data_IF_378451032718
#
_entry.id   IF_378451032718
#
_cell.length_a   1.000
_cell.length_b   1.000
_cell.length_c   1.000
_cell.angle_alpha   90.00
_cell.angle_beta   90.00
_cell.angle_gamma   90.00
#
_symmetry.space_group_name_H-M   'P 1'
#
loop_
_entity.id
_entity.type
_entity.pdbx_description
1 polymer ?
#
# COMPACT_ATOMS: atom_id res chain seq x y z
N UNK A 1 -26.43 -7.07 -7.63
CA UNK A 1 -27.87 -6.65 -7.29
C UNK A 1 -27.18 -6.36 -5.93
N UNK A 2 -27.77 -4.83 -5.55
CA UNK A 2 -27.03 -3.47 -4.81
C UNK A 2 -27.73 -3.17 -3.12
N UNK A 3 -28.91 -4.13 -3.30
CA UNK A 3 -29.98 -3.75 -2.37
C UNK A 3 -29.55 -5.13 -0.97
N UNK A 4 -29.86 -5.22 0.10
CA UNK A 4 -29.79 -5.93 1.35
C UNK A 4 -31.49 -6.65 1.38
N UNK A 5 -31.29 -7.43 1.10
CA UNK A 5 -33.06 -8.42 1.90
C UNK A 5 -33.44 -7.68 2.78
N UNK A 6 -34.51 -7.13 2.81
CA UNK A 6 -35.42 -6.87 3.85
C UNK A 6 -35.10 -7.66 4.95
N UNK A 7 -34.25 -6.83 5.85
CA UNK A 7 -34.19 -7.44 7.44
C UNK A 7 -35.61 -7.69 8.47
N UNK A 8 -35.46 -8.63 9.08
CA UNK A 8 -36.50 -9.36 9.93
C UNK A 8 -36.62 -8.57 11.39
N UNK A 9 -37.48 -7.78 12.09
CA UNK A 9 -37.43 -6.91 13.25
C UNK A 9 -36.73 -7.94 14.14
N UNK A 10 -36.14 -7.60 14.91
CA UNK A 10 -35.81 -8.64 16.31
C UNK A 10 -35.47 -7.63 17.85
N UNK A 11 -36.32 -8.15 18.46
CA UNK A 11 -36.38 -7.41 19.71
C UNK A 11 -35.62 -7.94 20.88
N UNK A 12 -34.52 -7.44 21.32
CA UNK A 12 -33.19 -7.85 22.08
C UNK A 12 -34.14 -8.50 23.70
N UNK A 13 -34.97 -7.85 23.62
CA UNK A 13 -36.00 -8.04 25.14
C UNK A 13 -36.76 -9.42 25.29
N UNK A 14 -36.77 -10.37 23.67
CA UNK A 14 -37.37 -11.35 23.77
C UNK A 14 -36.24 -12.61 24.02
N UNK A 15 -35.17 -12.11 24.37
CA UNK A 15 -33.86 -12.83 23.99
C UNK A 15 -33.85 -14.38 25.06
N UNK A 16 -33.46 -15.40 25.23
CA UNK A 16 -33.66 -16.10 26.37
C UNK A 16 -32.46 -15.38 27.33
N UNK A 17 -32.89 -16.08 28.54
CA UNK A 17 -31.54 -15.36 29.83
C UNK A 17 -30.20 -15.93 29.50
N UNK A 18 -29.43 -14.82 29.46
CA UNK A 18 -28.31 -14.94 29.15
C UNK A 18 -27.74 -14.72 28.05
N UNK A 19 -29.05 -14.31 26.71
CA UNK A 19 -28.17 -14.19 25.49
C UNK A 19 -28.65 -12.39 24.72
N UNK A 20 -27.28 -12.44 24.50
CA UNK A 20 -27.47 -10.80 23.29
C UNK A 20 -26.92 -10.62 22.30
N UNK A 21 -27.74 -10.51 21.33
CA UNK A 21 -27.54 -10.25 20.33
C UNK A 21 -26.84 -8.85 19.88
N UNK A 22 -25.47 -8.94 19.03
CA UNK A 22 -25.01 -7.80 19.35
C UNK A 22 -24.93 -7.51 17.36
N UNK A 23 -24.86 -5.94 16.61
CA UNK A 23 -24.84 -5.50 15.93
C UNK A 23 -23.30 -6.66 15.11
N UNK A 24 -23.29 -6.93 14.20
CA UNK A 24 -22.06 -7.93 13.78
C UNK A 24 -20.87 -6.61 13.01
N UNK A 25 -21.48 -5.33 13.08
CA UNK A 25 -20.44 -4.41 11.96
C UNK A 25 -19.70 -3.04 13.46
N UNK A 26 -20.70 -3.12 14.71
CA UNK A 26 -20.40 -2.02 15.98
C UNK A 26 -20.29 -2.82 17.43
N UNK A 27 -20.93 -4.13 17.17
CA UNK A 27 -20.92 -4.48 18.61
C UNK A 27 -22.42 -4.12 19.42
N UNK A 28 -22.80 -3.28 19.27
CA UNK A 28 -24.16 -2.56 19.57
C UNK A 28 -25.09 -3.25 19.97
N UNK A 29 -25.92 -3.17 20.84
CA UNK A 29 -27.16 -3.95 20.64
C UNK A 29 -28.07 -4.30 19.21
N UNK A 30 -28.67 -5.66 18.62
CA UNK A 30 -29.12 -5.29 17.54
C UNK A 30 -30.84 -5.71 17.40
N UNK A 31 -31.10 -4.96 16.69
CA UNK A 31 -32.77 -4.57 16.26
C UNK A 31 -33.45 -4.94 15.12
N UNK A 32 -32.37 -5.88 13.83
CA UNK A 32 -32.33 -6.29 12.75
C UNK A 32 -31.61 -7.61 12.56
N UNK A 33 -32.40 -8.93 12.27
CA UNK A 33 -31.40 -9.87 11.61
C UNK A 33 -31.81 -10.41 9.88
N UNK A 34 -30.73 -10.74 9.44
CA UNK A 34 -30.71 -11.19 8.31
C UNK A 34 -31.75 -11.82 7.74
N UNK A 35 -32.51 -11.89 7.01
CA UNK A 35 -33.95 -12.87 6.62
C UNK A 35 -33.30 -14.50 5.68
N UNK A 36 -32.15 -13.76 5.21
CA UNK A 36 -31.49 -15.25 4.34
C UNK A 36 -31.07 -16.32 5.75
N UNK A 37 -29.92 -15.49 6.12
CA UNK A 37 -29.25 -16.59 7.07
C UNK A 37 -29.91 -17.13 8.58
N UNK A 38 -30.68 -16.05 9.39
CA UNK A 38 -30.89 -15.80 10.07
C UNK A 38 -30.03 -16.02 11.50
N UNK A 39 -28.79 -15.75 11.30
CA UNK A 39 -27.47 -15.64 12.06
C UNK A 39 -26.73 -14.50 12.47
N UNK A 40 -27.17 -13.62 11.40
CA UNK A 40 -26.36 -12.25 11.65
C UNK A 40 -27.24 -11.30 12.10
N UNK A 41 -26.82 -10.27 12.84
CA UNK A 41 -27.94 -9.53 13.29
C UNK A 41 -26.65 -7.76 13.01
N UNK A 42 -27.92 -7.04 13.45
CA UNK A 42 -27.43 -5.41 13.31
C UNK A 42 -28.23 -4.53 13.77
N UNK A 43 -27.27 -3.20 14.32
CA UNK A 43 -28.55 -2.17 15.32
C UNK A 43 -29.41 -1.62 13.98
N UNK A 44 -29.37 -1.77 12.82
CA UNK A 44 -29.98 -0.68 12.21
C UNK A 44 -29.96 -1.28 10.19
N UNK A 45 -30.65 -0.31 9.46
CA UNK A 45 -30.45 -0.79 8.01
C UNK A 45 -29.38 -0.52 7.29
N UNK A 46 -28.69 0.77 7.82
CA UNK A 46 -27.36 0.98 7.33
C UNK A 46 -26.31 0.20 7.68
N UNK A 47 -25.95 -0.48 8.65
CA UNK A 47 -25.06 -1.69 9.15
C UNK A 47 -25.66 -2.84 8.47
N UNK A 48 -26.62 -3.41 8.09
CA UNK A 48 -27.51 -4.20 7.14
C UNK A 48 -26.60 -3.98 5.78
N UNK A 49 -26.63 -2.76 5.16
CA UNK A 49 -26.24 -2.35 3.58
C UNK A 49 -24.74 -2.29 4.03
N UNK A 50 -24.33 -1.83 4.59
CA UNK A 50 -23.04 -2.14 4.63
C UNK A 50 -22.24 -3.41 4.70
N UNK A 51 -22.66 -4.33 5.42
CA UNK A 51 -22.14 -5.67 5.72
C UNK A 51 -22.43 -6.14 4.07
N UNK A 52 -23.31 -6.38 4.19
CA UNK A 52 -24.09 -6.63 2.64
C UNK A 52 -23.41 -6.23 1.49
N UNK A 53 -22.91 -5.02 1.21
CA UNK A 53 -21.88 -4.72 0.14
C UNK A 53 -20.97 -5.30 0.34
N UNK A 54 -20.41 -4.91 1.49
CA UNK A 54 -19.28 -4.89 2.01
C UNK A 54 -19.09 -6.82 1.79
N UNK A 55 -19.51 -7.40 2.42
CA UNK A 55 -18.90 -8.88 2.19
C UNK A 55 -20.05 -10.26 2.58
N UNK A 56 -21.30 -9.66 2.82
CA UNK A 56 -22.33 -10.64 3.50
C UNK A 56 -22.87 -11.18 2.64
N UNK A 57 -23.09 -10.52 1.81
CA UNK A 57 -23.93 -10.92 0.04
C UNK A 57 -23.14 -12.37 -0.36
N UNK A 58 -21.63 -12.57 -0.16
CA UNK A 58 -21.07 -13.43 -0.76
C UNK A 58 -20.71 -14.90 0.92
N UNK A 59 -20.90 -14.12 1.97
CA UNK A 59 -20.92 -15.49 2.59
C UNK A 59 -21.67 -15.78 3.67
N UNK A 60 -23.35 -14.83 3.18
CA UNK A 60 -24.64 -15.61 3.65
C UNK A 60 -25.24 -16.94 4.38
N UNK A 61 -24.70 -17.78 2.68
CA UNK A 61 -24.52 -19.04 2.26
C UNK A 61 -24.30 -19.87 3.82
N UNK A 62 -22.50 -19.80 3.51
CA UNK A 62 -21.86 -20.07 4.50
C UNK A 62 -22.20 -20.28 5.81
N UNK A 63 -22.41 -18.63 6.26
CA UNK A 63 -22.41 -18.72 7.71
C UNK A 63 -23.85 -19.60 8.14
N UNK A 64 -24.37 -20.01 7.83
CA UNK A 64 -25.42 -21.06 8.07
C UNK A 64 -24.99 -22.43 8.21
N UNK A 65 -24.39 -22.69 7.28
CA UNK A 65 -23.21 -23.72 8.25
C UNK A 65 -22.42 -23.75 8.77
N UNK A 66 -21.87 -22.51 9.06
CA UNK A 66 -20.59 -22.65 10.14
C UNK A 66 -21.49 -21.90 11.42
N UNK A 67 -22.21 -21.66 11.34
CA UNK A 67 -22.83 -21.26 12.60
C UNK A 67 -24.11 -21.91 13.50
N UNK A 68 -24.26 -23.42 12.87
CA UNK A 68 -25.24 -24.47 13.10
C UNK A 68 -24.86 -24.58 14.43
N UNK A 69 -25.70 -24.68 15.52
CA UNK A 69 -25.59 -25.34 16.63
C UNK A 69 -25.33 -26.97 16.38
N UNK A 70 -24.09 -26.93 17.14
CA UNK A 70 -23.64 -28.54 16.92
C UNK A 70 -24.45 -29.47 17.90
N UNK A 71 -24.92 -30.90 16.98
CA UNK A 71 -25.78 -31.58 17.34
C UNK A 71 -25.45 -31.85 18.50
N UNK A 72 -25.83 -33.57 19.04
CA UNK A 72 -25.20 -34.04 19.69
C UNK A 72 -24.67 -35.61 18.74
N UNK A 73 -23.37 -36.04 19.24
CA UNK A 73 -22.59 -36.87 18.33
C UNK A 73 -21.75 -37.63 18.93
N UNK A 74 -22.13 -38.82 19.40
CA UNK A 74 -21.93 -39.73 19.57
C UNK A 74 -20.24 -40.49 19.60
N UNK A 75 -20.35 -40.55 18.69
CA UNK A 75 -18.86 -40.72 18.27
C UNK A 75 -17.37 -40.13 18.13
N UNK A 76 -16.30 -40.09 18.86
CA UNK A 76 -15.31 -39.22 18.76
C UNK A 76 -14.87 -38.86 17.34
N UNK A 77 -14.69 -39.57 16.83
CA UNK A 77 -14.41 -39.77 15.07
C UNK A 77 -15.07 -39.28 14.46
N UNK A 78 -16.37 -39.08 14.59
CA UNK A 78 -17.34 -38.31 13.59
C UNK A 78 -17.40 -36.98 14.53
N UNK A 79 -16.88 -36.44 15.61
CA UNK A 79 -16.81 -35.19 16.12
C UNK A 79 -15.40 -34.91 15.86
N UNK A 80 -14.46 -35.69 15.42
CA UNK A 80 -13.43 -34.79 14.88
C UNK A 80 -13.46 -34.67 13.67
N UNK A 81 -13.94 -35.29 12.73
CA UNK A 81 -14.37 -35.13 11.25
C UNK A 81 -15.37 -33.63 11.12
N UNK A 82 -15.99 -33.60 12.41
CA UNK A 82 -16.90 -32.13 12.16
C UNK A 82 -15.95 -30.89 12.41
N UNK A 83 -14.95 -31.34 13.58
CA UNK A 83 -14.15 -29.92 14.50
C UNK A 83 -13.32 -29.85 12.32
N UNK A 84 -12.50 -30.51 11.96
CA UNK A 84 -11.98 -30.67 10.97
C UNK A 84 -12.63 -29.75 10.01
N UNK A 85 -13.97 -30.36 9.26
CA UNK A 85 -14.31 -29.87 8.41
C UNK A 85 -14.95 -28.23 9.03
N UNK A 86 -15.24 -27.72 9.89
CA UNK A 86 -15.16 -26.58 10.51
C UNK A 86 -14.29 -25.86 10.15
N UNK A 87 -12.79 -26.16 10.28
CA UNK A 87 -12.22 -25.73 10.40
C UNK A 87 -11.28 -25.62 8.83
N UNK A 88 -11.89 -26.09 8.17
CA UNK A 88 -11.23 -25.79 6.85
C UNK A 88 -12.42 -24.85 5.99
N UNK A 89 -13.90 -25.01 6.63
CA UNK A 89 -14.60 -23.92 6.02
C UNK A 89 -14.53 -22.56 6.76
N UNK A 90 -13.63 -22.75 8.05
CA UNK A 90 -13.16 -21.36 8.68
C UNK A 90 -11.83 -20.73 7.71
N UNK A 91 -11.06 -21.74 7.23
CA UNK A 91 -9.69 -21.51 6.43
C UNK A 91 -10.24 -20.78 5.18
N UNK A 92 -11.43 -21.36 4.65
CA UNK A 92 -11.45 -21.03 2.99
C UNK A 92 -12.21 -19.55 3.54
N UNK A 93 -12.66 -19.01 4.44
CA UNK A 93 -13.42 -17.97 4.73
C UNK A 93 -12.67 -16.67 5.31
N UNK A 94 -11.00 -17.37 6.02
CA UNK A 94 -10.47 -16.36 5.91
C UNK A 94 -9.93 -15.65 4.67
N UNK A 95 -9.71 -16.62 3.86
CA UNK A 95 -9.08 -16.46 2.46
C UNK A 95 -10.02 -15.79 1.98
N UNK A 96 -10.95 -15.68 1.56
CA UNK A 96 -12.45 -14.98 0.98
C UNK A 96 -12.73 -13.56 1.45
N UNK A 97 -12.31 -13.63 2.84
CA UNK A 97 -12.95 -12.14 3.45
C UNK A 97 -11.73 -11.42 3.49
N UNK A 98 -10.23 -11.87 4.01
CA UNK A 98 -9.30 -11.15 3.31
C UNK A 98 -9.19 -10.66 2.17
N UNK A 99 -9.18 -11.38 1.00
CA UNK A 99 -9.22 -10.68 -0.50
C UNK A 99 -10.51 -9.84 -0.37
N UNK A 100 -11.67 -9.61 -0.28
CA UNK A 100 -12.35 -8.82 0.04
C UNK A 100 -12.38 -7.71 0.46
N UNK A 101 -11.70 -8.08 1.50
CA UNK A 101 -11.29 -6.39 1.97
C UNK A 101 -10.21 -5.70 1.68
N UNK A 102 -8.99 -6.35 1.23
CA UNK A 102 -8.37 -5.90 0.34
C UNK A 102 -8.69 -5.36 -0.77
N UNK A 103 -9.27 -5.76 -1.86
CA UNK A 103 -10.11 -5.23 -3.28
C UNK A 103 -10.75 -4.38 -2.64
N UNK A 104 -11.32 -4.05 -1.73
CA UNK A 104 -12.46 -2.99 -0.88
C UNK A 104 -11.61 -1.27 -1.01
N UNK A 105 -10.54 -1.81 -0.54
CA UNK A 105 -9.54 -1.38 0.61
C UNK A 105 -8.56 -0.14 -1.09
N UNK A 106 -8.47 -1.24 -2.38
CA UNK A 106 -7.55 -0.41 -3.05
C UNK A 106 -8.88 -0.08 -3.94
N UNK A 107 -10.30 0.10 -3.88
CA UNK A 107 -11.03 0.39 -4.31
C UNK A 107 -11.23 1.52 -4.23
N UNK A 108 -10.93 2.40 -2.75
CA UNK A 108 -10.97 3.46 -2.22
C UNK A 108 -12.22 3.58 -1.29
N UNK A 109 -12.68 1.76 -1.07
CA UNK A 109 -13.86 1.74 -0.26
C UNK A 109 -13.53 1.55 1.22
N UNK A 110 -12.92 2.45 2.66
CA UNK A 110 -12.71 2.17 3.19
C UNK A 110 -14.05 1.77 4.42
N UNK A 111 -15.30 2.30 4.06
CA UNK A 111 -16.63 1.61 5.32
C UNK A 111 -16.89 0.77 4.73
N UNK A 112 -16.57 -0.25 3.83
CA UNK A 112 -17.43 -1.51 2.94
C UNK A 112 -16.34 -2.29 3.62
N UNK A 113 -14.89 -1.97 3.76
CA UNK A 113 -13.98 -3.22 4.17
C UNK A 113 -14.16 -3.43 5.88
N UNK A 114 -14.69 -2.87 6.28
CA UNK A 114 -14.89 -2.94 7.62
C UNK A 114 -15.52 -4.23 7.71
N UNK A 115 -16.21 -4.44 7.35
CA UNK A 115 -17.25 -5.56 7.89
C UNK A 115 -16.48 -6.97 7.33
N UNK A 116 -15.50 -6.77 5.88
CA UNK A 116 -15.14 -7.50 5.39
C UNK A 116 -13.74 -8.58 6.52
N UNK A 117 -13.26 -7.34 7.05
CA UNK A 117 -12.00 -7.26 7.69
C UNK A 117 -12.27 -7.68 9.54
N UNK A 118 -13.70 -7.42 10.05
CA UNK A 118 -14.36 -7.89 10.89
C UNK A 118 -14.69 -9.40 10.86
N UNK A 119 -15.24 -9.73 9.92
CA UNK A 119 -14.87 -11.56 9.77
C UNK A 119 -14.04 -12.07 9.29
N UNK A 120 -12.97 -11.43 8.56
CA UNK A 120 -11.89 -11.98 8.66
C UNK A 120 -11.34 -12.22 9.82
N UNK A 121 -10.92 -10.96 10.74
CA UNK A 121 -10.55 -11.64 12.26
C UNK A 121 -11.21 -12.55 13.00
N UNK A 122 -12.69 -12.53 12.95
CA UNK A 122 -13.40 -13.71 13.89
C UNK A 122 -13.04 -15.13 13.25
N UNK A 123 -13.33 -15.45 11.20
CA UNK A 123 -13.03 -16.82 10.74
C UNK A 123 -11.04 -16.83 11.48
N UNK A 124 -10.46 -15.99 11.41
CA UNK A 124 -9.00 -16.40 12.04
C UNK A 124 -8.70 -16.69 13.14
N UNK A 125 -9.54 -16.40 14.07
CA UNK A 125 -9.18 -16.27 15.23
C UNK A 125 -9.88 -17.94 15.75
N UNK A 126 -11.26 -18.18 15.14
CA UNK A 126 -11.80 -19.80 14.92
C UNK A 126 -11.06 -20.41 14.67
N UNK A 127 -9.95 -20.64 13.09
CA UNK A 127 -9.52 -21.47 12.54
C UNK A 127 -7.69 -21.42 13.12
N UNK A 128 -7.53 -20.38 13.41
CA UNK A 128 -6.01 -20.83 14.17
C UNK A 128 -5.41 -20.38 15.74
N UNK A 129 -6.29 -20.02 16.16
CA UNK A 129 -6.44 -19.56 17.58
C UNK A 129 -5.96 -18.02 17.77
N UNK A 130 -6.42 -17.39 18.85
CA UNK A 130 -6.09 -16.33 19.55
C UNK A 130 -4.15 -15.78 19.57
N UNK A 131 -3.54 -16.77 19.59
CA UNK A 131 -1.88 -16.88 19.16
C UNK A 131 -1.65 -16.79 17.95
N UNK A 132 -1.91 -16.74 17.02
CA UNK A 132 -1.40 -17.16 15.80
C UNK A 132 -1.08 -15.75 15.06
N UNK A 133 0.08 -15.85 14.21
CA UNK A 133 0.81 -14.90 13.17
C UNK A 133 -0.59 -14.57 12.32
N UNK A 134 -1.76 -15.48 11.46
CA UNK A 134 -2.49 -14.78 10.92
C UNK A 134 -3.39 -14.23 11.23
N UNK A 135 -3.63 -13.58 12.00
CA UNK A 135 -4.35 -12.73 12.47
C UNK A 135 -3.59 -11.45 12.60
N UNK A 136 -2.32 -11.00 12.23
CA UNK A 136 -1.66 -9.71 11.75
C UNK A 136 -2.34 -9.07 10.22
N UNK A 137 -3.09 -10.11 9.46
CA UNK A 137 -3.67 -9.43 7.91
C UNK A 137 -4.83 -8.94 8.67
N UNK A 138 -5.57 -9.47 9.18
CA UNK A 138 -6.95 -9.03 9.78
C UNK A 138 -7.32 -7.11 10.45
N UNK A 139 -5.89 -7.53 10.84
CA UNK A 139 -5.65 -6.12 11.91
C UNK A 139 -5.25 -5.03 10.76
N UNK A 140 -4.04 -5.07 10.05
CA UNK A 140 -3.85 -4.50 8.98
C UNK A 140 -4.75 -3.89 8.33
N UNK A 141 -5.95 -4.36 8.30
CA UNK A 141 -7.12 -4.22 6.78
C UNK A 141 -7.72 -2.96 7.66
N UNK A 142 -8.26 -3.80 9.12
CA UNK A 142 -8.81 -2.75 9.86
C UNK A 142 -8.58 -1.32 9.77
N UNK A 143 -6.77 -1.45 10.52
CA UNK A 143 -6.22 -0.53 10.37
C UNK A 143 -6.35 0.75 9.14
N UNK A 144 -5.95 -0.04 8.31
CA UNK A 144 -5.90 0.88 6.68
C UNK A 144 -7.36 1.49 6.50
N UNK A 145 -8.41 0.39 6.56
CA UNK A 145 -10.04 1.19 6.69
C UNK A 145 -10.41 1.96 7.69
N UNK A 146 -9.46 2.31 8.95
CA UNK A 146 -9.72 3.23 9.56
C UNK A 146 -9.10 4.07 9.64
N UNK A 147 -7.69 4.17 9.16
CA UNK A 147 -7.07 5.43 8.66
C UNK A 147 -8.04 6.13 7.15
N UNK A 148 -8.53 5.10 6.16
CA UNK A 148 -9.31 5.77 5.25
C UNK A 148 -10.52 6.46 5.66
N UNK A 149 -11.34 6.13 7.03
CA UNK A 149 -12.40 6.79 7.82
C UNK A 149 -11.91 7.86 8.49
N UNK A 150 -10.73 8.13 8.63
CA UNK A 150 -9.83 9.61 9.35
C UNK A 150 -9.95 9.13 10.83
N UNK A 151 -10.30 8.14 11.50
CA UNK A 151 -10.23 7.29 13.40
C UNK A 151 -9.29 7.16 13.27
N UNK A 152 -7.97 7.52 12.90
CA UNK A 152 -6.44 7.83 13.56
C UNK A 152 -6.02 6.91 14.61
N UNK A 153 -6.99 7.26 16.02
CA UNK A 153 -6.84 6.96 17.33
C UNK A 153 -7.38 5.33 17.39
N UNK A 154 -8.25 4.98 16.16
CA UNK A 154 -8.69 3.35 16.00
C UNK A 154 -7.76 2.86 14.95
N UNK A 155 -7.07 3.28 14.30
CA UNK A 155 -6.10 2.68 13.81
C UNK A 155 -4.83 2.33 14.09
N UNK A 156 -4.80 3.17 15.17
CA UNK A 156 -3.18 3.22 16.07
C UNK A 156 -3.78 2.03 16.99
N UNK A 157 -4.73 1.56 17.56
CA UNK A 157 -4.96 0.65 18.66
C UNK A 157 -4.98 -0.67 17.75
N UNK A 158 -5.26 -0.63 16.54
CA UNK A 158 -5.44 -2.47 15.55
C UNK A 158 -3.84 -2.46 15.00
N UNK A 159 -3.26 -1.30 14.89
CA UNK A 159 -1.56 -1.19 14.22
C UNK A 159 -1.05 -1.97 15.87
N UNK A 160 -1.14 -1.38 17.09
CA UNK A 160 -0.67 -1.87 18.47
C UNK A 160 -0.81 -3.52 18.38
N UNK A 161 -2.28 -3.33 18.23
CA UNK A 161 -2.91 -5.25 18.24
C UNK A 161 -1.93 -6.16 17.25
N UNK A 162 -1.57 -5.44 16.17
CA UNK A 162 -0.86 -6.47 14.99
C UNK A 162 0.43 -6.72 15.38
N UNK A 163 1.22 -5.20 15.86
CA UNK A 163 2.13 -5.76 16.57
C UNK A 163 2.41 -6.42 17.63
N UNK A 164 1.55 -6.36 18.97
CA UNK A 164 1.52 -7.55 19.57
C UNK A 164 1.84 -8.79 19.44
N UNK A 165 0.80 -9.05 18.35
CA UNK A 165 0.77 -10.34 17.84
C UNK A 165 2.53 -10.98 17.51
N UNK A 166 2.66 -9.95 16.03
CA UNK A 166 3.84 -10.25 15.87
C UNK A 166 4.95 -10.65 16.56
N UNK A 167 5.11 -9.55 17.74
CA UNK A 167 5.43 -9.91 19.22
C UNK A 167 5.71 -10.94 19.76
N UNK A 168 4.36 -12.08 20.39
CA UNK A 168 4.23 -12.88 20.51
C UNK A 168 4.61 -14.03 19.22
N UNK A 169 4.81 -14.34 18.20
CA UNK A 169 4.79 -15.08 17.17
C UNK A 169 6.26 -14.41 16.46
N UNK A 170 6.96 -14.35 16.95
CA UNK A 170 8.26 -14.17 16.27
C UNK A 170 9.06 -14.96 15.45
N UNK A 171 8.96 -15.98 15.62
CA UNK A 171 9.38 -16.82 14.86
C UNK A 171 8.88 -17.12 13.75
N UNK A 172 7.90 -16.90 13.94
CA UNK A 172 6.74 -17.01 12.61
C UNK A 172 6.41 -16.10 11.79
N UNK A 173 6.70 -14.68 11.93
CA UNK A 173 6.67 -13.12 11.02
C UNK A 173 7.94 -13.70 9.84
N UNK A 174 7.50 -13.56 8.89
CA UNK A 174 8.13 -13.28 7.32
C UNK A 174 8.30 -12.30 7.53
N UNK A 175 9.49 -11.59 6.38
CA UNK A 175 9.74 -10.29 5.83
C UNK A 175 8.44 -9.72 5.43
N UNK A 176 7.74 -10.91 4.81
CA UNK A 176 6.63 -9.90 3.61
C UNK A 176 5.37 -9.47 5.05
N UNK A 177 5.14 -9.78 6.19
CA UNK A 177 4.39 -9.75 7.47
C UNK A 177 4.30 -8.30 8.25
N UNK A 178 6.33 -8.69 8.02
CA UNK A 178 6.87 -6.94 8.59
C UNK A 178 6.97 -5.95 7.33
N UNK A 179 6.92 -6.04 6.09
CA UNK A 179 6.43 -5.16 5.18
C UNK A 179 5.14 -4.55 5.38
N UNK A 180 4.01 -5.57 5.42
CA UNK A 180 2.90 -5.22 5.62
C UNK A 180 2.63 -4.02 6.47
N UNK A 181 3.38 -4.16 7.83
CA UNK A 181 2.97 -3.97 8.95
C UNK A 181 3.30 -2.30 8.95
N UNK A 182 4.94 -2.09 8.51
CA UNK A 182 5.45 -1.11 8.09
C UNK A 182 4.55 -0.05 6.98
N UNK A 183 4.59 -0.65 6.18
CA UNK A 183 3.47 -0.15 5.02
C UNK A 183 2.18 0.75 5.76
N UNK A 184 1.71 0.13 6.94
CA UNK A 184 0.29 0.46 7.40
C UNK A 184 0.95 1.82 7.68
N UNK A 185 1.83 1.04 9.17
CA UNK A 185 2.59 2.45 10.51
C UNK A 185 2.59 3.86 9.00
N UNK A 186 3.73 3.38 7.82
CA UNK A 186 3.74 4.53 6.95
C UNK A 186 2.44 5.46 6.67
N UNK A 187 1.78 4.75 6.04
CA UNK A 187 0.25 5.43 6.23
C UNK A 187 -0.50 6.26 7.25
N UNK A 188 -0.63 5.61 8.39
CA UNK A 188 -1.30 6.35 9.78
C UNK A 188 -0.04 7.65 9.93
N UNK A 189 1.34 7.78 10.16
CA UNK A 189 2.11 8.70 10.05
C UNK A 189 1.76 9.83 9.05
N UNK A 190 2.03 9.51 7.90
CA UNK A 190 1.27 10.65 6.50
C UNK A 190 -0.20 10.92 7.54
N UNK A 191 -0.90 10.25 7.66
CA UNK A 191 -2.09 10.86 7.55
C UNK A 191 -2.60 11.67 8.87
N UNK A 192 -1.28 11.77 9.92
CA UNK A 192 -1.30 12.49 11.09
C UNK A 192 0.13 13.63 10.68
N UNK A 193 0.32 13.75 9.53
CA UNK A 193 1.35 14.53 9.43
C UNK A 193 2.86 14.72 9.63
N UNK A 194 3.09 13.52 10.54
CA UNK A 194 4.58 12.87 10.85
C UNK A 194 5.00 12.21 10.05
N UNK A 195 5.51 12.98 8.63
CA UNK A 195 6.40 12.86 7.49
C UNK A 195 7.93 11.74 7.79
N UNK A 196 8.48 12.66 8.73
CA UNK A 196 9.37 11.63 9.12
C UNK A 196 9.32 10.50 9.27
N UNK A 197 8.38 10.68 10.63
CA UNK A 197 8.49 8.97 10.94
C UNK A 197 7.78 8.02 9.93
N UNK A 198 7.23 8.32 8.89
CA UNK A 198 6.00 7.98 7.73
C UNK A 198 7.34 7.45 7.03
N UNK A 199 8.54 8.12 6.41
CA UNK A 199 9.21 7.82 5.46
C UNK A 199 9.92 6.77 6.34
N UNK A 200 10.10 6.83 7.46
CA UNK A 200 11.51 6.09 7.90
C UNK A 200 10.46 4.56 8.17
N UNK A 201 9.42 4.46 8.42
CA UNK A 201 8.57 3.11 8.36
C UNK A 201 8.39 2.92 6.93
N UNK A 202 8.13 3.52 5.69
CA UNK A 202 8.06 3.09 4.34
C UNK A 202 10.02 2.56 3.83
N UNK A 203 10.52 3.64 4.35
CA UNK A 203 12.24 2.72 4.20
C UNK A 203 11.64 1.43 4.29
N UNK A 204 11.23 0.98 6.22
CA UNK A 204 11.46 -0.24 6.75
C UNK A 204 10.82 -1.33 5.60
N UNK A 205 9.52 -0.89 5.18
CA UNK A 205 8.31 -1.63 4.09
C UNK A 205 9.14 -2.45 2.87
N UNK A 206 9.80 -0.88 2.15
CA UNK A 206 10.70 -1.69 1.20
C UNK A 206 12.13 -2.46 1.16
N UNK A 207 12.43 -2.27 2.23
CA UNK A 207 13.80 -2.92 2.99
C UNK A 207 13.46 -4.28 2.93
N UNK A 208 12.25 -5.28 3.68
CA UNK A 208 11.43 -5.94 4.34
C UNK A 208 10.94 -6.83 2.85
N UNK A 209 9.93 -5.91 1.70
CA UNK A 209 9.77 -6.64 0.74
C UNK A 209 10.28 -7.23 -0.24
N UNK A 210 11.91 -6.17 -0.29
CA UNK A 210 12.86 -6.16 -1.42
C UNK A 210 13.60 -7.63 -0.53
N UNK A 211 13.99 -7.65 0.19
CA UNK A 211 14.20 -9.55 0.83
C UNK A 211 13.52 -10.78 1.04
N UNK A 212 12.22 -10.49 0.32
CA UNK A 212 11.37 -11.34 0.08
C UNK A 212 10.97 -11.55 -0.87
N UNK A 213 10.43 -10.11 -1.50
CA UNK A 213 10.24 -10.73 -3.37
C UNK A 213 11.09 -10.19 -4.37
N UNK A 214 12.02 -9.26 -3.58
CA UNK A 214 13.25 -8.28 -4.79
C UNK A 214 12.42 -7.20 -4.73
N UNK A 215 13.44 -6.24 -5.85
CA UNK A 215 13.24 -4.79 -5.85
C UNK A 215 12.41 -4.60 -6.93
N UNK A 216 11.89 -5.47 -8.20
CA UNK A 216 10.90 -5.49 -9.27
C UNK A 216 10.00 -5.50 -8.93
N UNK A 217 9.45 -6.16 -7.49
CA UNK A 217 8.24 -7.01 -7.20
C UNK A 217 7.20 -6.21 -7.10
N UNK A 218 6.13 -6.45 -7.83
CA UNK A 218 4.76 -5.35 -7.83
C UNK A 218 4.23 -5.23 -6.25
N UNK A 219 4.60 -6.60 -5.41
CA UNK A 219 4.58 -6.02 -3.90
C UNK A 219 5.51 -5.10 -3.16
N UNK A 220 6.81 -4.94 -3.36
CA UNK A 220 8.05 -4.00 -3.80
C UNK A 220 6.81 -2.70 -3.87
N UNK A 221 6.39 -2.79 -5.30
CA UNK A 221 5.69 -1.11 -5.80
C UNK A 221 5.30 -0.50 -4.58
N UNK A 222 4.47 -0.77 -4.39
CA UNK A 222 3.48 -0.64 -3.30
C UNK A 222 4.13 0.40 -2.26
N UNK A 223 5.30 -0.05 -1.78
CA UNK A 223 6.24 1.18 -0.72
C UNK A 223 6.90 2.07 -1.78
N UNK A 224 7.05 2.01 -2.49
CA UNK A 224 7.57 2.67 -3.49
C UNK A 224 6.30 4.09 -3.79
N UNK A 225 5.43 3.66 -5.04
CA UNK A 225 4.25 4.33 -4.72
C UNK A 225 3.86 5.36 -3.11
N UNK A 226 3.86 4.50 -1.97
CA UNK A 226 3.65 4.88 -0.64
C UNK A 226 4.50 6.26 -0.60
N UNK A 227 5.93 5.69 -0.55
CA UNK A 227 6.97 7.12 -0.31
C UNK A 227 6.55 8.23 -1.51
N UNK A 228 6.55 8.10 -2.23
CA UNK A 228 5.79 8.77 -3.71
C UNK A 228 4.97 9.98 -3.16
N UNK A 229 3.31 9.32 -2.56
CA UNK A 229 3.07 9.81 -2.35
C UNK A 229 3.10 11.11 -0.50
N UNK A 230 3.94 10.53 -0.25
CA UNK A 230 4.34 11.25 1.14
C UNK A 230 4.87 12.26 0.87
N UNK A 231 6.56 11.99 -0.25
CA UNK A 231 6.93 13.56 -0.64
C UNK A 231 6.40 14.21 -1.37
N UNK A 232 5.41 14.24 -2.41
CA UNK A 232 4.53 14.90 -2.67
C UNK A 232 3.28 15.72 -1.75
N UNK A 233 2.91 15.23 -0.78
CA UNK A 233 2.27 15.21 0.19
C UNK A 233 3.06 16.83 1.35
N UNK A 234 4.67 16.28 1.38
CA UNK A 234 5.56 17.37 2.15
C UNK A 234 5.84 18.42 0.73
N UNK A 235 5.56 18.46 -0.25
CA UNK A 235 6.02 19.42 -1.26
C UNK A 235 4.31 20.52 -1.08
N UNK A 236 3.49 19.93 -1.38
CA UNK A 236 2.10 20.32 -0.96
C UNK A 236 2.05 21.49 0.36
N UNK A 237 2.67 20.69 1.51
CA UNK A 237 2.20 21.54 2.60
C UNK A 237 3.55 22.40 2.39
N UNK A 238 4.74 22.72 1.35
CA UNK A 238 5.68 23.42 1.92
C UNK A 238 5.39 24.86 0.77
N UNK A 239 4.27 24.50 -0.13
CA UNK A 239 4.22 25.20 -1.57
C UNK A 239 2.66 26.14 -0.20
N UNK A 240 2.13 25.42 0.23
CA UNK A 240 0.78 26.20 1.27
C UNK A 240 1.58 26.85 2.59
N UNK A 241 2.60 26.66 3.23
CA UNK A 241 3.43 27.58 3.94
C UNK A 241 3.72 29.02 3.01
N UNK A 242 4.46 28.58 2.18
CA UNK A 242 5.11 29.53 1.12
C UNK A 242 3.78 30.68 0.91
N UNK A 243 3.41 30.22 0.45
CA UNK A 243 1.57 31.08 -0.32
C UNK A 243 1.16 31.74 1.50
N UNK A 244 1.22 31.02 2.50
CA UNK A 244 0.82 31.78 3.47
C UNK A 244 1.21 32.61 4.46
N UNK A 245 2.69 32.77 4.32
CA UNK A 245 3.47 33.53 4.46
C UNK A 245 3.96 34.92 3.54
N UNK A 246 3.29 34.53 2.21
CA UNK A 246 3.51 35.61 1.45
C UNK A 246 2.26 36.27 1.14
N UNK A 247 1.28 35.95 2.13
CA UNK A 247 0.26 36.73 1.91
C UNK A 247 -0.21 37.59 3.91
N UNK A 248 0.63 36.93 4.72
CA UNK A 248 1.11 37.65 6.01
C UNK A 248 1.82 38.74 5.90
N UNK A 249 2.95 38.88 4.73
CA UNK A 249 3.43 40.34 4.92
C UNK A 249 2.89 41.26 3.77
N UNK A 250 1.65 41.26 3.29
CA UNK A 250 0.92 42.31 2.59
C UNK A 250 0.11 42.69 3.31
N UNK A 251 -0.02 42.16 4.81
CA UNK A 251 -1.22 42.86 5.66
C UNK A 251 -0.62 44.21 6.97
N UNK A 252 0.69 44.36 6.79
CA UNK A 252 1.67 44.64 7.46
C UNK A 252 2.41 46.31 7.24
N UNK A 253 1.38 46.58 5.65
CA UNK A 253 1.90 48.00 5.59
C UNK A 253 1.19 49.02 5.79
N UNK A 254 1.38 50.02 7.11
CA UNK A 254 0.81 50.94 7.50
C UNK A 254 1.94 51.71 8.04
N UNK A 255 2.70 53.23 7.61
CA UNK A 255 3.70 53.55 8.27
C UNK A 255 2.87 54.60 8.77
N UNK A 256 3.15 54.37 10.69
CA UNK A 256 2.98 55.42 11.44
C UNK A 256 4.35 55.94 11.95
N UNK A 257 4.80 57.22 11.53
CA UNK A 257 5.66 58.18 12.05
C UNK A 257 5.84 58.73 13.37
N UNK A 258 7.14 58.56 13.70
CA UNK A 258 8.31 59.29 14.97
C UNK A 258 7.13 60.06 15.89
N UNK A 259 7.70 59.85 16.89
CA UNK A 259 7.92 61.00 18.04
C UNK A 259 8.74 60.25 18.99
N UNK A 260 9.82 61.06 19.65
CA UNK A 260 10.52 60.26 21.02
C UNK A 260 9.75 60.53 22.39
N UNK A 261 10.94 60.85 23.52
CA UNK A 261 12.19 61.66 23.39
C UNK A 261 13.71 60.96 24.60
N UNK A 262 14.41 61.08 23.80
CA UNK A 262 15.91 61.68 24.71
C UNK A 262 16.10 61.62 26.76
N UNK A 263 17.12 61.00 26.67
CA UNK A 263 18.28 61.76 27.66
C UNK A 263 19.94 61.51 27.75
N UNK A 264 20.77 61.75 26.94
CA UNK A 264 21.92 61.34 27.07
C UNK A 264 22.67 62.01 28.79
N UNK A 265 24.03 61.30 29.15
CA UNK A 265 25.34 61.66 28.67
C UNK A 265 26.38 60.63 29.18
N UNK A 266 27.63 60.26 28.21
CA UNK A 266 28.88 59.74 28.26
C UNK A 266 29.87 61.04 29.43
N UNK A 267 30.75 60.13 29.49
CA UNK A 267 31.55 61.02 30.14
C UNK A 267 33.17 60.25 30.08
N UNK A 268 34.09 61.08 29.78
CA UNK A 268 35.14 59.89 28.53
C UNK A 268 36.25 60.07 29.85
N UNK A 269 37.47 59.03 30.11
CA UNK A 269 38.78 59.33 30.15
C UNK A 269 39.39 58.30 31.20
N UNK A 270 40.24 56.65 30.40
CA UNK A 270 41.18 55.99 30.75
C UNK A 270 41.14 55.74 31.88
N UNK A 271 42.51 54.73 31.99
CA UNK A 271 43.44 53.86 31.22
C UNK A 271 43.01 52.17 31.32
N UNK A 272 43.67 51.79 30.63
CA UNK A 272 43.87 50.02 30.17
C UNK A 272 45.02 49.65 31.60
N UNK A 273 44.32 48.62 32.49
CA UNK A 273 45.66 47.74 32.73
C UNK A 273 45.02 46.07 32.42
N UNK A 274 46.08 45.34 32.07
CA UNK A 274 46.51 43.79 32.45
C UNK A 274 47.97 44.16 33.25
N UNK A 275 48.25 42.89 33.88
CA UNK A 275 48.03 41.56 33.61
C UNK A 275 47.99 40.62 34.99
N UNK A 276 47.90 39.14 35.04
CA UNK A 276 48.12 38.07 36.09
C UNK A 276 47.23 37.97 37.45
N UNK A 277 46.62 36.64 37.54
CA UNK A 277 47.38 35.10 37.46
C UNK A 277 47.60 34.98 38.67
N UNK A 278 47.50 33.73 40.07
CA UNK A 278 47.43 32.42 39.67
C UNK A 278 46.58 31.76 40.32
N UNK A 279 46.21 30.65 40.03
CA UNK A 279 47.04 28.95 40.65
C UNK A 279 45.49 27.92 40.22
N UNK A 280 45.94 26.47 40.00
CA UNK A 280 46.58 25.83 39.81
C UNK A 280 46.86 24.54 38.60
N UNK A 281 47.74 23.86 38.72
CA UNK A 281 47.83 22.96 37.59
C UNK A 281 48.10 21.48 38.23
N UNK A 282 47.58 20.79 37.09
CA UNK A 282 47.93 19.17 37.21
C UNK A 282 47.80 19.16 35.26
N UNK A 283 48.79 18.80 34.26
CA UNK A 283 49.76 18.23 34.04
C UNK A 283 50.27 16.73 33.25
N UNK A 284 50.27 17.13 32.10
CA UNK A 284 50.98 15.79 31.24
C UNK A 284 49.80 15.64 29.95
N UNK A 285 50.25 15.80 29.03
CA UNK A 285 50.53 15.74 27.83
C UNK A 285 51.69 14.65 27.18
N UNK A 286 51.92 13.68 26.90
CA UNK A 286 53.27 13.66 25.59
C UNK A 286 53.10 12.10 24.70
N UNK A 287 52.74 12.42 23.51
CA UNK A 287 53.00 11.44 22.45
C UNK A 287 53.64 9.85 22.71
N UNK A 288 53.46 9.77 22.03
CA UNK A 288 54.41 8.13 21.51
C UNK A 288 53.57 7.23 20.58
N UNK A 289 53.66 7.20 19.31
CA UNK A 289 53.56 5.71 18.67
C UNK A 289 54.20 4.77 19.07
N UNK A 290 53.86 3.65 19.01
CA UNK A 290 54.71 1.97 19.14
C UNK A 290 53.28 1.05 18.10
N UNK A 291 54.19 0.52 17.82
CA UNK A 291 53.91 -0.08 16.35
C UNK A 291 53.55 -1.57 17.07
N UNK A 292 52.16 -2.23 17.06
CA UNK A 292 52.70 -3.62 17.44
C UNK A 292 51.55 -4.12 15.92
N UNK A 293 52.80 -4.91 15.43
CA UNK A 293 53.06 -5.77 14.30
C UNK A 293 52.14 -7.08 14.64
N UNK A 294 51.04 -7.81 14.06
CA UNK A 294 50.58 -8.84 13.98
C UNK A 294 51.01 -9.57 12.79
N UNK A 295 51.67 -10.48 11.69
CA UNK A 295 51.25 -11.05 10.87
C UNK A 295 50.83 -12.61 10.93
N UNK A 296 49.56 -12.40 9.68
CA UNK A 296 49.83 -13.63 8.83
C UNK A 296 49.32 -13.22 7.90
N UNK A 297 49.97 -13.79 6.77
CA UNK A 297 49.51 -13.25 5.04
C UNK A 297 48.87 -14.03 4.32
N UNK A 298 47.78 -12.89 3.89
CA UNK A 298 47.32 -14.06 2.34
C UNK A 298 46.50 -12.20 1.82
N UNK A 299 46.55 -12.51 0.37
CA UNK A 299 46.70 -11.24 -0.63
C UNK A 299 45.56 -10.34 -0.62
N UNK A 300 46.21 -8.90 -1.46
CA UNK A 300 45.42 -8.21 -1.20
C UNK A 300 43.77 -7.76 -2.14
N UNK A 301 42.97 -7.93 -0.99
CA UNK A 301 41.26 -7.04 -1.79
C UNK A 301 42.03 -6.07 -2.00
N UNK A 302 41.46 -5.17 -2.72
CA UNK A 302 41.21 -3.95 -3.21
C UNK A 302 40.48 -3.49 -2.67
N UNK A 303 40.50 -2.69 -1.24
CA UNK A 303 39.52 -2.03 -0.22
C UNK A 303 39.21 -0.58 -1.32
N UNK A 304 38.01 -0.80 -1.90
CA UNK A 304 37.76 0.77 -1.88
C UNK A 304 37.75 1.45 -0.91
N UNK A 305 38.08 2.46 -1.04
CA UNK A 305 38.32 3.61 -0.06
C UNK A 305 36.89 4.31 0.13
N UNK A 306 35.58 4.13 0.39
CA UNK A 306 34.67 4.92 0.34
C UNK A 306 35.27 6.18 1.36
N UNK A 307 34.98 7.28 0.34
CA UNK A 307 35.33 8.37 1.17
C UNK A 307 34.48 8.48 2.62
N UNK A 308 34.92 9.82 2.96
CA UNK A 308 34.54 10.01 4.27
C UNK A 308 32.88 10.12 4.58
N UNK A 309 32.23 10.01 5.50
CA UNK A 309 30.99 9.66 5.97
C UNK A 309 30.22 11.08 5.96
N UNK A 310 29.94 11.36 4.05
CA UNK A 310 28.86 12.49 3.61
C UNK A 310 27.39 12.22 4.63
N UNK A 311 27.56 12.88 5.94
CA UNK A 311 26.03 13.36 5.88
C UNK A 311 24.88 12.88 5.05
N UNK A 312 24.64 12.09 4.73
CA UNK A 312 23.14 11.71 3.95
C UNK A 312 22.56 12.70 4.49
N UNK A 313 22.16 14.09 3.63
CA UNK A 313 21.06 15.34 3.80
C UNK A 313 19.68 14.96 3.10
N UNK A 314 18.68 15.11 3.78
CA UNK A 314 17.23 14.70 3.04
C UNK A 314 17.06 15.96 1.95
N UNK A 315 16.72 15.02 0.72
CA UNK A 315 16.75 15.52 -0.67
C UNK A 315 16.32 17.09 -0.66
N UNK A 316 16.00 17.80 -1.02
CA UNK A 316 16.05 19.41 -0.88
C UNK A 316 14.60 19.79 -1.80
N UNK A 317 14.84 18.73 -3.06
CA UNK A 317 13.80 18.94 -3.80
C UNK A 317 12.83 17.85 -3.76
N UNK A 318 12.05 17.77 -3.28
CA UNK A 318 10.62 16.46 -2.94
C UNK A 318 10.21 15.94 -4.48
N UNK A 319 9.99 16.84 -5.21
CA UNK A 319 8.94 16.51 -6.38
C UNK A 319 9.72 15.58 -7.26
N UNK A 320 11.56 15.78 -7.44
CA UNK A 320 11.93 15.11 -8.13
C UNK A 320 12.43 13.26 -7.86
N UNK A 321 12.25 13.07 -6.64
CA UNK A 321 12.50 12.03 -5.80
C UNK A 321 10.64 11.06 -6.01
N UNK A 322 9.91 12.55 -5.85
CA UNK A 322 8.41 11.66 -6.00
C UNK A 322 7.95 11.05 -7.40
N UNK A 323 8.80 11.80 -8.81
CA UNK A 323 8.68 11.82 -10.33
C UNK A 323 9.27 9.98 -10.18
N UNK A 324 10.69 9.89 -9.55
CA UNK A 324 11.60 8.60 -9.55
C UNK A 324 10.76 7.50 -8.82
N UNK A 325 10.42 8.05 -8.04
CA UNK A 325 9.90 6.67 -7.19
C UNK A 325 8.37 6.18 -7.75
N UNK A 326 7.33 7.37 -8.60
CA UNK A 326 6.23 6.76 -8.95
C UNK A 326 6.54 6.08 -10.77
N UNK A 327 8.00 6.75 -11.37
CA UNK A 327 8.26 5.76 -12.75
C UNK A 327 8.67 4.64 -12.51
N UNK A 328 9.40 4.65 -10.99
CA UNK A 328 9.77 2.84 -10.52
C UNK A 328 8.50 2.22 -10.52
N UNK A 329 7.42 2.62 -9.99
CA UNK A 329 5.87 2.10 -9.55
C UNK A 329 5.37 1.67 -10.89
N UNK A 330 5.81 2.71 -12.17
CA UNK A 330 4.78 2.56 -13.72
C UNK A 330 6.11 0.88 -13.92
N UNK A 331 7.39 1.28 -14.29
CA UNK A 331 8.08 0.75 -14.55
C UNK A 331 7.78 -1.39 -13.99
N UNK A 332 7.61 -1.42 -12.55
CA UNK A 332 7.28 -2.47 -12.16
C UNK A 332 6.09 -3.16 -12.53
N UNK A 333 5.05 -2.35 -12.06
CA UNK A 333 3.81 -3.00 -13.08
C UNK A 333 3.68 -3.19 -14.35
N UNK A 334 4.44 -2.20 -15.27
CA UNK A 334 4.44 -2.29 -16.93
C UNK A 334 5.06 -3.78 -17.25
N UNK A 335 6.04 -4.17 -17.15
CA UNK A 335 6.96 -5.17 -17.07
C UNK A 335 6.07 -6.72 -16.47
N UNK A 336 5.42 -6.28 -15.55
CA UNK A 336 4.21 -7.16 -15.12
C UNK A 336 3.40 -7.80 -15.55
N UNK A 337 2.38 -6.37 -16.53
CA UNK A 337 1.58 -6.23 -16.91
C UNK A 337 1.88 -6.88 -18.18
N UNK A 338 2.77 -6.83 -18.89
CA UNK A 338 3.59 -7.21 -19.99
C UNK A 338 3.91 -8.42 -20.19
N UNK A 339 4.29 -9.52 -19.17
CA UNK A 339 4.53 -10.78 -19.07
C UNK A 339 2.98 -11.63 -18.97
N UNK A 340 2.29 -10.61 -18.45
CA UNK A 340 1.25 -11.40 -18.46
C UNK A 340 0.36 -11.89 -19.81
N UNK A 341 0.06 -9.93 -20.41
CA UNK A 341 -0.04 -9.72 -21.65
C UNK A 341 0.02 -10.85 -22.52
N UNK A 342 2.07 -11.09 -22.72
CA UNK A 342 2.54 -12.18 -23.30
C UNK A 342 2.09 -13.47 -23.23
N UNK A 343 1.77 -13.75 -21.92
CA UNK A 343 0.91 -15.33 -21.69
C UNK A 343 -0.43 -15.63 -21.98
N UNK A 344 -0.79 -14.53 -22.34
CA UNK A 344 -2.44 -14.46 -22.57
C UNK A 344 -2.46 -14.19 -24.14
N UNK A 345 -2.02 -13.89 -24.77
CA UNK A 345 -1.83 -14.01 -26.29
C UNK A 345 -0.48 -14.95 -26.73
N UNK A 346 0.02 -15.67 -26.23
CA UNK A 346 0.80 -16.61 -26.51
C UNK A 346 0.09 -17.99 -27.21
N UNK A 347 0.52 -18.54 -28.79
CA UNK A 347 -0.44 -19.60 -29.14
C UNK A 347 1.02 -20.38 -29.09
N UNK A 348 0.59 -21.80 -28.56
CA UNK A 348 1.19 -22.29 -28.57
C UNK A 348 1.68 -23.26 -29.62
N UNK A 349 2.80 -23.40 -30.31
CA UNK A 349 3.32 -24.18 -31.56
C UNK A 349 2.92 -25.12 -31.43
N UNK A 350 2.03 -25.83 -31.65
CA UNK A 350 1.68 -27.56 -31.88
C UNK A 350 2.64 -27.80 -33.32
N UNK A 351 3.77 -28.91 -32.67
CA UNK A 351 4.24 -29.54 -34.14
C UNK A 351 3.46 -30.52 -34.61
N UNK A 352 3.81 -30.48 -35.74
CA UNK A 352 2.69 -31.39 -37.57
C UNK A 352 2.72 -32.69 -36.51
N UNK A 353 1.91 -33.40 -35.94
CA UNK A 353 1.81 -34.51 -35.39
C UNK A 353 1.58 -34.93 -34.07
N UNK A 354 1.41 -33.86 -33.35
CA UNK A 354 0.89 -34.65 -31.86
C UNK A 354 -0.59 -33.21 -31.40
N UNK A 355 -1.45 -34.72 -31.63
CA UNK A 355 -2.87 -33.76 -31.41
C UNK A 355 -2.96 -32.29 -30.53
N UNK A 356 -4.34 -32.01 -30.37
CA UNK A 356 -4.69 -30.87 -29.80
C UNK A 356 -4.57 -31.04 -27.97
N UNK A 357 -4.64 -32.43 -27.99
CA UNK A 357 -4.89 -32.74 -26.56
C UNK A 357 -3.56 -32.56 -25.48
N UNK A 358 -2.22 -32.92 -26.46
CA UNK A 358 -1.03 -32.54 -25.93
C UNK A 358 -0.66 -31.20 -25.46
N UNK A 359 -1.14 -30.14 -26.39
CA UNK A 359 -1.23 -28.92 -26.07
C UNK A 359 -1.85 -28.39 -24.74
N UNK A 360 -3.06 -29.30 -24.56
CA UNK A 360 -3.55 -28.64 -23.31
C UNK A 360 -3.06 -28.92 -21.93
N UNK A 361 -2.28 -30.07 -21.99
CA UNK A 361 -1.95 -30.92 -20.77
C UNK A 361 -0.71 -30.16 -20.29
N UNK A 362 0.23 -29.32 -21.62
CA UNK A 362 1.47 -28.69 -21.06
C UNK A 362 1.29 -27.46 -20.86
N UNK A 363 -0.10 -26.63 -20.88
CA UNK A 363 -0.56 -25.23 -20.28
C UNK A 363 0.13 -25.12 -18.68
N UNK A 364 1.15 -24.13 -18.83
CA UNK A 364 1.66 -23.85 -17.71
C UNK A 364 0.53 -22.93 -16.70
N UNK A 365 -0.16 -22.95 -16.13
CA UNK A 365 -1.16 -21.92 -15.09
C UNK A 365 -1.07 -20.76 -15.86
N UNK A 366 -1.89 -20.46 -16.63
CA UNK A 366 -1.97 -18.98 -17.20
C UNK A 366 -1.72 -17.86 -15.72
N UNK A 367 -0.36 -16.91 -15.73
CA UNK A 367 0.16 -15.82 -14.94
C UNK A 367 -1.31 -15.32 -14.97
N UNK A 368 -1.89 -15.20 -14.13
CA UNK A 368 -3.21 -13.92 -13.98
C UNK A 368 -3.47 -13.35 -12.66
N UNK A 369 -3.32 -12.28 -12.66
CA UNK A 369 -3.54 -11.05 -11.60
C UNK A 369 -5.12 -11.67 -11.02
N UNK A 370 -4.92 -11.82 -9.40
CA UNK A 370 -6.17 -11.62 -8.63
C UNK A 370 -6.53 -10.62 -8.49
N UNK A 371 -8.07 -10.37 -7.82
CA UNK A 371 -9.30 -9.65 -8.07
C UNK A 371 -8.83 -8.60 -6.67
N UNK A 372 -7.56 -8.66 -5.67
CA UNK A 372 -7.25 -7.60 -5.13
C UNK A 372 -5.97 -7.14 -5.81
N UNK A 373 -5.02 -7.98 -6.78
CA UNK A 373 -4.05 -7.08 -7.21
C UNK A 373 -4.34 -6.07 -8.06
N UNK A 374 -5.49 -6.58 -9.13
CA UNK A 374 -6.29 -5.59 -10.30
C UNK A 374 -6.56 -4.61 -9.73
N UNK A 375 -7.49 -4.28 -8.41
CA UNK A 375 -7.65 -3.12 -7.54
C UNK A 375 -6.10 -2.33 -7.72
N UNK A 376 -5.36 -2.96 -6.73
CA UNK A 376 -4.24 -2.55 -6.56
C UNK A 376 -3.84 -1.45 -7.88
N UNK A 377 -3.29 -2.68 -8.68
CA UNK A 377 -2.62 -2.00 -9.96
C UNK A 377 -3.61 -0.41 -10.18
N UNK A 378 -4.96 -0.67 -10.31
CA UNK A 378 -5.64 0.32 -11.08
C UNK A 378 -5.63 1.28 -10.44
N UNK A 379 -5.39 1.40 -8.74
CA UNK A 379 -5.18 2.37 -7.93
C UNK A 379 -3.99 3.24 -7.73
N UNK A 380 -3.07 2.16 -8.23
CA UNK A 380 -1.99 2.72 -8.62
C UNK A 380 -1.51 3.74 -9.33
N UNK A 381 -1.82 3.13 -11.12
CA UNK A 381 -1.24 3.76 -11.85
C UNK A 381 -2.79 4.92 -12.38
N UNK A 382 -4.06 4.76 -11.83
CA UNK A 382 -4.28 6.03 -12.26
C UNK A 382 -4.32 7.51 -11.32
N UNK A 383 -4.00 6.48 -9.68
CA UNK A 383 -3.12 7.70 -9.15
C UNK A 383 -2.10 8.67 -9.94
N UNK A 384 -1.31 8.13 -10.23
CA UNK A 384 0.01 8.08 -10.83
C UNK A 384 -0.34 8.89 -12.35
N UNK A 385 -1.24 8.55 -12.69
CA UNK A 385 -1.56 9.85 -13.98
C UNK A 385 -2.53 10.75 -13.65
N UNK A 386 -3.08 10.39 -12.64
CA UNK A 386 -3.81 12.27 -11.84
C UNK A 386 -2.93 13.14 -11.61
N UNK A 387 -1.58 12.59 -10.88
CA UNK A 387 -1.07 13.35 -10.05
C UNK A 387 -0.04 13.82 -11.58
N UNK A 388 0.45 13.61 -12.46
CA UNK A 388 1.05 13.44 -13.49
C UNK A 388 0.07 14.84 -14.43
N UNK A 389 -0.84 14.91 -14.47
CA UNK A 389 -2.14 15.79 -14.84
C UNK A 389 -2.13 16.94 -14.16
N UNK A 390 -2.13 17.05 -12.72
CA UNK A 390 -2.04 17.85 -11.87
C UNK A 390 -0.67 18.80 -12.07
N UNK A 391 0.67 17.97 -12.00
CA UNK A 391 1.54 18.68 -12.46
C UNK A 391 1.92 19.32 -13.62
N UNK A 392 1.44 18.99 -14.83
CA UNK A 392 1.35 19.42 -16.19
C UNK A 392 0.94 21.25 -16.13
N UNK A 393 -0.64 20.84 -15.49
CA UNK A 393 -1.13 22.04 -14.87
C UNK A 393 -0.41 23.10 -13.96
N UNK A 394 0.03 22.52 -12.63
CA UNK A 394 1.30 23.54 -12.46
C UNK A 394 2.61 24.29 -12.85
N UNK A 395 3.10 23.05 -13.78
CA UNK A 395 4.45 23.60 -14.29
C UNK A 395 4.25 24.22 -15.86
N UNK A 396 3.51 25.10 -15.88
CA UNK A 396 3.71 26.48 -16.59
C UNK A 396 4.99 27.54 -16.54
N UNK A 397 5.61 27.42 -15.13
CA UNK A 397 7.09 27.78 -14.90
C UNK A 397 8.10 26.74 -14.43
N UNK A 398 8.69 26.06 -15.01
CA UNK A 398 10.22 25.57 -15.29
C UNK A 398 9.64 24.27 -14.51
N UNK A 399 10.37 22.79 -14.68
CA UNK A 399 11.20 22.16 -14.72
C UNK A 399 10.55 20.61 -15.22
N UNK A 400 11.03 20.09 -16.63
CA UNK A 400 10.55 18.73 -16.66
C UNK A 400 10.81 18.05 -15.90
N UNK A 401 9.97 16.95 -16.14
CA UNK A 401 10.42 15.52 -15.60
C UNK A 401 11.24 15.00 -15.94
N UNK A 402 12.83 15.04 -15.00
CA UNK A 402 13.62 14.72 -15.10
C UNK A 402 13.97 13.60 -15.70
N UNK A 403 14.23 13.03 -16.88
CA UNK A 403 14.79 11.81 -17.43
C UNK A 403 15.94 11.30 -17.01
N UNK A 404 15.99 9.95 -16.34
CA UNK A 404 17.53 9.46 -16.63
C UNK A 404 17.83 8.97 -17.50
N UNK A 405 19.33 9.29 -18.04
CA UNK A 405 19.66 8.80 -19.11
C UNK A 405 19.69 7.56 -19.58
N UNK A 406 19.13 6.93 -20.30
CA UNK A 406 18.40 5.41 -20.97
C UNK A 406 17.36 5.18 -20.07
N UNK A 407 16.76 5.60 -19.27
CA UNK A 407 15.31 5.02 -19.36
C UNK A 407 14.03 5.43 -20.15
N UNK A 408 13.17 4.62 -20.52
CA UNK A 408 12.41 5.12 -21.45
C UNK A 408 11.51 6.32 -20.74
N UNK A 409 10.61 7.01 -22.11
CA UNK A 409 9.70 8.41 -21.88
C UNK A 409 8.90 7.66 -20.76
N UNK A 410 8.63 8.63 -19.50
CA UNK A 410 7.76 7.95 -18.36
C UNK A 410 6.20 8.16 -18.68
N UNK A 411 6.17 9.46 -19.34
CA UNK A 411 4.78 9.35 -20.19
C UNK A 411 3.99 8.07 -20.98
N UNK A 412 4.74 7.95 -21.97
CA UNK A 412 4.51 6.58 -22.99
C UNK A 412 4.81 5.76 -21.85
N UNK A 413 5.51 5.17 -21.09
CA UNK A 413 5.56 4.14 -20.01
C UNK A 413 4.26 3.60 -19.54
N UNK A 414 3.94 5.26 -18.98
CA UNK A 414 2.40 4.78 -18.04
C UNK A 414 1.24 4.72 -19.00
N UNK A 415 1.16 5.10 -19.92
CA UNK A 415 0.09 4.99 -20.97
C UNK A 415 -0.09 3.70 -21.45
N UNK A 416 1.09 2.69 -22.07
CA UNK A 416 1.04 1.68 -22.24
C UNK A 416 1.10 0.86 -20.95
N UNK A 417 1.42 1.00 -19.45
CA UNK A 417 1.05 0.45 -18.46
C UNK A 417 -0.96 0.63 -18.36
N UNK A 418 -1.30 1.54 -18.52
CA UNK A 418 -2.54 1.39 -18.26
C UNK A 418 -3.22 0.64 -19.74
N UNK A 419 -2.81 1.24 -20.83
CA UNK A 419 -3.20 0.32 -21.79
C UNK A 419 -3.40 -1.33 -21.68
N UNK A 420 -2.22 -2.11 -21.37
CA UNK A 420 -1.96 -3.11 -21.10
C UNK A 420 -2.86 -3.81 -19.84
N UNK A 421 -2.88 -2.74 -18.46
CA UNK A 421 -4.15 -3.17 -17.33
C UNK A 421 -5.92 -3.34 -18.02
N UNK A 422 -6.09 -2.51 -19.07
CA UNK A 422 -6.90 -2.08 -19.36
C UNK A 422 -8.08 -3.00 -20.17
N UNK A 423 -6.42 -3.86 -21.35
CA UNK A 423 -6.86 -5.19 -21.69
C UNK A 423 -6.87 -6.23 -20.83
N UNK A 424 -6.03 -6.58 -19.22
CA UNK A 424 -6.29 -7.12 -18.74
C UNK A 424 -7.59 -7.20 -17.25
N UNK A 425 -8.21 -6.11 -17.46
CA UNK A 425 -9.50 -5.96 -16.60
C UNK A 425 -10.76 -6.30 -17.93
N UNK A 426 -10.70 -6.50 -19.42
CA UNK A 426 -11.45 -6.72 -20.39
C UNK A 426 -12.41 -5.47 -20.62
N UNK A 427 -11.47 -4.31 -20.40
CA UNK A 427 -12.09 -2.79 -20.67
C UNK A 427 -11.39 -2.63 -22.31
N UNK A 428 -11.86 -3.42 -22.93
CA UNK A 428 -11.37 -3.06 -24.47
C UNK A 428 -10.91 -1.22 -25.54
N UNK A 429 -12.29 -0.82 -24.69
CA UNK A 429 -12.30 0.34 -25.45
C UNK A 429 -11.25 1.38 -24.78
N UNK A 430 -10.89 1.16 -23.56
CA UNK A 430 -9.78 2.00 -22.63
C UNK A 430 -8.95 1.63 -23.14
N UNK A 431 -8.25 0.34 -23.06
CA UNK A 431 -7.25 -0.73 -24.06
C UNK A 431 -6.78 0.28 -25.08
N UNK A 432 -7.88 0.19 -25.71
CA UNK A 432 -7.41 0.86 -27.34
C UNK A 432 -7.15 2.36 -27.08
N UNK A 433 -8.35 3.31 -26.47
CA UNK A 433 -7.98 4.50 -26.24
C UNK A 433 -6.41 4.63 -25.88
N UNK A 434 -5.81 4.33 -25.13
CA UNK A 434 -4.65 4.71 -24.01
C UNK A 434 -3.58 3.64 -24.87
N UNK A 435 -3.55 3.07 -25.89
CA UNK A 435 -2.26 2.69 -26.89
C UNK A 435 -2.39 3.74 -28.04
N UNK A 436 -3.62 4.48 -28.26
CA UNK A 436 -3.06 5.21 -29.45
C UNK A 436 -2.52 6.49 -28.85
N UNK A 437 -3.28 7.09 -27.77
CA UNK A 437 -2.26 7.97 -27.32
C UNK A 437 -0.99 7.84 -26.43
N UNK A 438 -0.98 6.53 -26.56
CA UNK A 438 1.09 6.06 -26.17
C UNK A 438 1.61 6.25 -27.54
N UNK A 439 1.07 5.63 -28.62
CA UNK A 439 1.35 6.13 -30.05
C UNK A 439 1.99 7.49 -30.32
N UNK A 440 1.01 8.58 -29.90
CA UNK A 440 1.11 9.78 -30.40
C UNK A 440 2.44 10.02 -29.49
N UNK A 441 2.47 10.05 -28.08
CA UNK A 441 3.34 10.62 -26.97
C UNK A 441 4.66 10.39 -27.53
N UNK A 442 5.11 8.46 -27.99
CA UNK A 442 5.96 8.26 -28.33
C UNK A 442 6.47 8.50 -29.71
N UNK A 443 6.12 9.57 -30.81
CA UNK A 443 6.52 10.24 -31.88
C UNK A 443 6.85 11.32 -31.55
N UNK A 444 6.74 12.11 -30.39
CA UNK A 444 7.53 12.96 -29.57
C UNK A 444 9.17 12.80 -28.44
N UNK A 445 8.98 11.53 -28.35
CA UNK A 445 9.90 10.83 -26.84
C UNK A 445 11.12 10.68 -28.02
N UNK A 446 12.38 10.57 -26.95
CA UNK A 446 13.29 9.99 -27.41
C UNK A 446 13.28 8.60 -27.47
N UNK A 447 12.97 8.22 -28.99
CA UNK A 447 13.30 6.29 -29.49
C UNK A 447 14.16 5.76 -28.44
N UNK A 448 13.53 5.13 -27.72
CA UNK A 448 13.26 3.79 -26.89
C UNK A 448 12.93 2.19 -27.62
N UNK A 449 13.90 1.62 -27.51
CA UNK A 449 13.87 -0.30 -28.45
C UNK A 449 12.42 -0.92 -27.34
N UNK A 450 12.60 -0.69 -25.93
CA UNK A 450 11.67 -1.24 -25.14
C UNK A 450 10.24 -0.76 -25.49
N UNK A 451 9.64 0.55 -25.62
CA UNK A 451 8.55 1.13 -25.89
C UNK A 451 8.21 0.74 -27.44
N UNK A 452 8.78 0.35 -28.01
CA UNK A 452 8.80 -0.09 -29.52
C UNK A 452 7.77 -1.20 -29.26
N UNK A 453 8.72 -2.15 -28.99
CA UNK A 453 8.02 -3.67 -28.74
C UNK A 453 7.08 -3.89 -27.91
N UNK A 454 6.82 -2.73 -26.72
CA UNK A 454 5.88 -2.96 -25.95
C UNK A 454 4.19 -2.30 -26.98
N UNK A 455 4.87 -1.47 -27.54
CA UNK A 455 3.29 -0.80 -28.38
C UNK A 455 3.23 -1.77 -29.68
N UNK A 456 4.16 -2.45 -30.07
CA UNK A 456 3.83 -3.97 -31.40
C UNK A 456 3.29 -5.02 -30.54
N UNK A 457 3.70 -5.31 -29.26
CA UNK A 457 2.49 -6.27 -28.26
C UNK A 457 1.63 -6.17 -28.11
N UNK A 458 0.93 -4.53 -27.55
CA UNK A 458 -0.04 -4.60 -27.74
C UNK A 458 -1.01 -4.15 -28.74
N UNK A 459 -0.62 -4.36 -29.59
CA UNK A 459 -1.19 -4.19 -31.24
C UNK A 459 -1.37 -4.99 -31.63
N UNK A 460 -0.62 -5.75 -31.64
CA UNK A 460 -1.20 -7.41 -32.16
C UNK A 460 -1.99 -7.89 -31.01
N UNK A 461 -2.24 -8.07 -29.64
CA UNK A 461 -3.05 -8.29 -28.46
C UNK A 461 -3.94 -8.12 -28.69
N UNK A 462 -4.68 -6.75 -28.89
CA UNK A 462 -5.88 -6.07 -29.58
C UNK A 462 -6.19 -6.24 -30.66
N UNK A 463 -5.57 -6.49 -31.84
CA UNK A 463 -5.63 -7.07 -33.23
C UNK A 463 -6.10 -8.65 -33.28
N UNK A 464 -5.68 -9.65 -32.52
CA UNK A 464 -6.03 -10.59 -32.18
C UNK A 464 -7.07 -11.31 -31.78
N UNK A 465 -7.65 -10.39 -30.48
CA UNK A 465 -8.86 -10.58 -30.18
C UNK A 465 -9.92 -9.99 -30.64
N UNK A 466 -10.25 -9.62 -31.91
CA UNK A 466 -11.05 -9.05 -33.11
C UNK A 466 -11.13 -10.41 -33.94
N UNK A 467 -10.14 -11.30 -34.22
CA UNK A 467 -10.03 -12.17 -35.25
C UNK A 467 -10.82 -14.00 -34.07
N UNK A 468 -10.81 -13.81 -32.60
CA UNK A 468 -10.95 -14.98 -32.10
C UNK A 468 -13.22 -14.99 -31.81
N UNK A 469 -13.35 -16.12 -32.49
CA UNK A 469 -14.88 -15.97 -32.35
C UNK A 469 -15.49 -15.96 -30.33
N UNK A 470 -16.43 -15.59 -30.54
CA UNK A 470 -16.89 -15.01 -28.60
C UNK A 470 -17.33 -16.53 -28.27
N UNK A 471 -16.52 -17.52 -28.24
CA UNK A 471 -17.30 -18.71 -27.26
C UNK A 471 -17.95 -18.20 -26.22
N UNK A 472 -19.10 -18.09 -26.32
CA UNK A 472 -20.08 -18.16 -25.05
C UNK A 472 -20.52 -19.32 -24.32
N UNK A 473 -19.54 -19.58 -23.84
CA UNK A 473 -20.24 -20.64 -22.83
C UNK A 473 -21.37 -20.72 -21.71
N UNK A 474 -22.40 -21.67 -22.21
CA UNK A 474 -24.06 -21.54 -21.64
C UNK A 474 -24.41 -21.81 -20.45
#
# INVERSE_FOLDING_TARGET
MNLPPPGFPFYPLANPKGTEYKCEVCGKPAFLQCSICRVTYYCGTEHQKIDWVGIHEKICATLMSIRKPVTFIASEDERRKARDELQEKNIDMVSLTQLIGQKLLFQGKPEEAVPAALQCLKFTADAYGLASVELVSPYLILAESSIGLGRLCQAEAYLAQAQWTMLKTQHECSNAIRSQLHRKLGLLYAAKGDYEAALESLAKDIFYASCEYGTDHIRTAGGYFQMAEVFYAMHKRDEEKCKQAANSTKSSAVPHSLVGPSATPQIPGGPVPKPDNPVLSSANTITGSVDVHCCVPNPPCRMLCLGAEEKISPPVNKIPVADSLYARVVDIWSAHLADIVRSLTHRPVVPEGIGAVVAEITQETVETLDDAQKAEAEKMLYAIEQYRHQRLIASESDTGITQALGQPDPKVRLLLALSMLNFILDRRSKAVQYLAESRVAHEFAIPHEQLTIEIELMTNALEERISAPCITAH
#
